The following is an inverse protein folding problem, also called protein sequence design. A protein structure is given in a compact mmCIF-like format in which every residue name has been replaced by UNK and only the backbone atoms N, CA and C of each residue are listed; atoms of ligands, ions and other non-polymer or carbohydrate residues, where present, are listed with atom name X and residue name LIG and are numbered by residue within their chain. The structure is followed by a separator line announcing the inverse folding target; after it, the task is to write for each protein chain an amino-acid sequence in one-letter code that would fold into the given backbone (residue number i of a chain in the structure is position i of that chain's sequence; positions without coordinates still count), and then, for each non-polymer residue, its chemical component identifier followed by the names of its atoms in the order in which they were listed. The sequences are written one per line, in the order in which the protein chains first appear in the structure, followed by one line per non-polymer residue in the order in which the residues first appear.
data_IF_921605368274
#
_entry.id   IF_921605368274
#
_cell.length_a   1.000
_cell.length_b   1.000
_cell.length_c   1.000
_cell.angle_alpha   90.00
_cell.angle_beta   90.00
_cell.angle_gamma   90.00
#
_symmetry.space_group_name_H-M   'P 1'
#
loop_
_entity.id
_entity.type
_entity.pdbx_description
1 polymer ?
#
# COMPACT_ATOMS: atom_id res chain seq x y z
N UNK A 1 16.90 5.53 -12.66
CA UNK A 1 15.83 5.60 -12.06
C UNK A 1 14.61 5.17 -12.41
N UNK A 2 15.10 3.74 -13.18
CA UNK A 2 13.35 2.48 -12.87
C UNK A 2 13.97 1.55 -11.97
N UNK A 3 15.02 1.50 -11.92
CA UNK A 3 15.48 0.44 -10.93
C UNK A 3 15.15 0.74 -8.92
N UNK A 4 15.32 2.58 -8.78
CA UNK A 4 15.19 2.92 -7.55
C UNK A 4 13.58 3.12 -7.22
N UNK A 5 12.53 2.88 -8.30
CA UNK A 5 11.24 2.82 -8.63
C UNK A 5 11.05 1.66 -8.06
N UNK A 6 11.48 0.52 -8.48
CA UNK A 6 10.94 -0.84 -8.00
C UNK A 6 11.88 -1.51 -6.68
N UNK A 7 12.96 -0.81 -6.13
CA UNK A 7 12.75 -0.66 -4.34
C UNK A 7 11.99 -0.22 -3.78
N UNK A 8 11.42 0.89 -3.92
CA UNK A 8 10.46 1.42 -3.33
C UNK A 8 9.27 1.13 -3.34
N UNK A 9 8.99 0.73 -4.26
CA UNK A 9 7.31 -0.21 -4.08
C UNK A 9 7.57 -1.61 -3.28
N UNK A 10 8.37 -2.35 -3.33
CA UNK A 10 8.63 -3.11 -2.50
C UNK A 10 8.72 -3.09 -1.16
N UNK A 11 9.21 -2.29 -0.25
CA UNK A 11 9.20 -1.94 0.74
C UNK A 11 8.43 -0.97 1.03
N UNK A 12 7.22 -1.01 1.44
CA UNK A 12 6.21 -0.32 2.33
C UNK A 12 6.33 -0.42 3.82
N UNK A 13 7.63 0.32 4.50
CA UNK A 13 7.95 0.22 5.10
C UNK A 13 7.45 1.34 6.59
N UNK A 14 7.08 0.94 7.66
CA UNK A 14 7.19 1.88 8.93
C UNK A 14 8.49 2.37 8.98
N UNK A 15 8.69 3.47 9.80
CA UNK A 15 9.67 4.00 10.15
C UNK A 15 10.48 2.90 10.89
N UNK A 16 11.79 2.48 10.86
CA UNK A 16 12.39 1.59 11.78
C UNK A 16 12.62 1.68 13.05
N UNK A 17 12.80 3.49 13.59
CA UNK A 17 13.61 4.01 14.40
C UNK A 17 12.93 5.34 14.85
N UNK A 18 12.64 5.89 16.41
CA UNK A 18 12.45 6.68 15.99
C UNK A 18 13.72 7.66 16.23
N UNK A 19 14.88 6.99 16.54
CA UNK A 19 16.01 7.59 16.37
C UNK A 19 17.04 7.33 15.27
N UNK A 20 17.43 8.50 14.56
CA UNK A 20 18.27 8.53 13.37
C UNK A 20 19.27 7.86 13.86
N UNK A 21 19.24 6.72 13.09
CA UNK A 21 19.85 5.07 12.40
C UNK A 21 21.45 5.89 12.07
N UNK A 22 21.25 6.85 11.55
CA UNK A 22 22.49 7.78 10.92
C UNK A 22 22.70 9.06 11.74
N UNK A 23 23.55 8.84 13.10
CA UNK A 23 23.92 9.80 13.88
C UNK A 23 24.88 10.71 13.03
N UNK A 24 25.30 11.16 11.93
CA UNK A 24 25.81 12.21 11.23
C UNK A 24 24.72 12.94 10.48
N UNK A 25 23.60 12.40 10.30
CA UNK A 25 22.49 13.47 8.54
C UNK A 25 21.95 13.85 10.02
N UNK A 26 21.79 15.30 10.10
CA UNK A 26 20.70 16.38 10.58
C UNK A 26 20.40 16.91 9.48
N UNK A 27 18.51 16.78 9.80
CA UNK A 27 17.92 17.31 8.95
C UNK A 27 17.26 16.68 7.85
N UNK A 28 16.88 15.18 7.84
CA UNK A 28 15.84 14.14 7.44
C UNK A 28 14.79 14.64 7.17
N UNK A 29 14.64 14.79 6.11
CA UNK A 29 13.21 14.74 5.35
C UNK A 29 12.19 13.44 5.47
N UNK A 30 11.51 13.41 6.23
CA UNK A 30 10.43 11.97 6.23
C UNK A 30 9.37 12.47 5.39
N UNK A 31 9.03 11.59 4.22
CA UNK A 31 8.22 11.47 3.06
C UNK A 31 7.30 10.24 3.44
N UNK A 32 5.87 10.79 4.03
CA UNK A 32 4.87 9.56 3.81
C UNK A 32 4.12 9.37 2.84
N UNK A 33 3.15 8.62 3.01
CA UNK A 33 1.80 8.99 2.43
C UNK A 33 1.33 9.59 1.89
N UNK A 34 1.12 10.70 3.20
CA UNK A 34 0.60 11.71 3.68
C UNK A 34 1.36 12.64 2.77
N UNK A 35 2.12 12.94 2.07
CA UNK A 35 2.61 13.88 1.52
C UNK A 35 2.76 13.96 0.05
N UNK A 36 2.15 14.96 -0.22
CA UNK A 36 1.93 15.30 -1.74
C UNK A 36 3.48 15.07 -2.96
N UNK A 37 3.95 15.72 -2.14
CA UNK A 37 5.81 15.38 -3.01
C UNK A 37 5.96 14.16 -2.95
N UNK A 38 6.77 14.10 -4.08
CA UNK A 38 6.90 12.43 -4.67
C UNK A 38 5.72 11.44 -4.60
N UNK A 39 3.96 11.64 -4.29
CA UNK A 39 3.37 10.79 -4.48
C UNK A 39 3.32 9.74 -5.74
N UNK A 40 3.41 10.73 -6.54
CA UNK A 40 3.42 9.75 -8.36
C UNK A 40 4.57 8.92 -8.44
N UNK A 41 5.79 8.92 -7.28
CA UNK A 41 6.79 8.06 -7.45
C UNK A 41 6.98 6.64 -6.73
N UNK A 42 5.86 6.60 -6.07
CA UNK A 42 5.47 5.42 -5.29
C UNK A 42 4.72 4.29 -6.01
N UNK A 43 3.87 4.57 -6.68
CA UNK A 43 3.07 3.79 -7.73
C UNK A 43 3.06 4.37 -9.03
N UNK A 44 2.27 3.47 -10.00
CA UNK A 44 1.69 3.58 -11.41
C UNK A 44 0.61 4.89 -11.22
N UNK A 45 0.66 5.96 -12.08
CA UNK A 45 0.12 7.03 -11.84
C UNK A 45 -1.45 5.88 -13.25
N UNK A 46 -2.38 5.84 -13.07
CA UNK A 46 -3.38 6.00 -14.40
C UNK A 46 -3.10 6.17 -16.14
N UNK A 47 -2.50 7.38 -16.38
CA UNK A 47 -1.58 7.78 -17.65
C UNK A 47 -0.42 6.52 -17.68
N UNK A 48 0.25 6.07 -17.12
CA UNK A 48 1.35 4.98 -17.42
C UNK A 48 0.94 4.06 -17.23
N UNK A 49 -0.50 3.68 -16.42
CA UNK A 49 -1.15 1.95 -17.12
C UNK A 49 -1.63 2.08 -18.07
N UNK A 50 -2.33 3.04 -18.48
CA UNK A 50 -2.83 3.47 -20.17
C UNK A 50 -1.86 3.35 -20.95
N UNK A 51 -0.99 4.35 -20.83
CA UNK A 51 0.64 3.79 -21.72
C UNK A 51 0.99 2.29 -22.20
N UNK A 52 1.37 1.20 -20.73
CA UNK A 52 1.52 -0.19 -20.47
C UNK A 52 0.47 -0.21 -21.30
N UNK A 53 -0.90 -0.74 -20.97
CA UNK A 53 -1.89 -1.75 -21.86
C UNK A 53 -1.44 -1.35 -23.72
N UNK A 54 -1.85 0.33 -23.79
CA UNK A 54 -1.51 0.26 -24.70
C UNK A 54 -0.14 -0.14 -25.95
N UNK A 55 0.55 0.09 -25.16
CA UNK A 55 2.18 -0.92 -25.80
C UNK A 55 2.10 -2.27 -26.27
N UNK A 56 1.58 -2.89 -25.19
CA UNK A 56 1.03 -4.68 -25.22
C UNK A 56 0.02 -4.65 -25.58
N UNK A 57 -0.79 -3.76 -26.09
CA UNK A 57 -2.19 -4.14 -26.95
C UNK A 57 -3.07 -4.87 -26.03
N UNK A 58 -3.30 -4.59 -24.85
CA UNK A 58 -4.47 -4.77 -24.22
C UNK A 58 -5.35 -3.77 -23.18
N UNK A 59 -5.43 -2.52 -24.01
CA UNK A 59 -5.82 -1.77 -23.99
C UNK A 59 -7.14 -1.78 -23.26
N UNK A 60 -8.41 -2.97 -23.87
CA UNK A 60 -9.50 -3.74 -23.47
C UNK A 60 -9.40 -4.00 -21.95
N UNK A 61 -8.12 -3.85 -21.39
CA UNK A 61 -8.57 -4.58 -19.60
C UNK A 61 -8.22 -3.27 -18.85
N UNK A 62 -8.28 -2.00 -19.12
CA UNK A 62 -7.90 -0.89 -18.80
C UNK A 62 -8.81 -1.00 -17.01
N UNK A 63 -10.55 -0.84 -17.72
CA UNK A 63 -11.62 -1.08 -16.74
C UNK A 63 -11.24 -1.98 -15.30
N UNK A 64 -11.16 -3.54 -15.69
CA UNK A 64 -10.30 -4.36 -14.99
C UNK A 64 -9.34 -4.14 -14.02
N UNK A 65 -8.57 -3.89 -14.92
CA UNK A 65 -6.61 -3.61 -13.96
C UNK A 65 -7.06 -2.44 -12.94
N UNK A 66 -8.16 -1.56 -13.23
CA UNK A 66 -8.63 -0.26 -12.28
C UNK A 66 -9.70 -0.80 -11.16
N UNK A 67 -10.38 -1.51 -11.58
CA UNK A 67 -11.17 -2.12 -10.07
C UNK A 67 -10.37 -2.91 -9.46
N UNK A 68 -9.11 -3.77 -10.24
CA UNK A 68 -8.56 -4.95 -8.97
C UNK A 68 -7.49 -3.67 -8.22
N UNK A 69 -6.74 -3.25 -9.19
CA UNK A 69 -5.32 -2.72 -8.94
C UNK A 69 -5.18 -1.36 -8.24
N UNK A 70 -6.34 -0.36 -8.37
CA UNK A 70 -6.34 1.05 -8.39
C UNK A 70 -6.66 1.17 -6.80
N UNK A 71 -6.23 2.63 -6.22
CA UNK A 71 -7.40 2.52 -4.74
C UNK A 71 -6.33 2.93 -3.93
N UNK A 72 -4.92 3.28 -3.96
CA UNK A 72 -3.83 3.55 -3.07
C UNK A 72 -3.69 5.69 -3.57
N UNK A 73 -4.12 5.98 -2.49
CA UNK A 73 -4.07 7.71 -2.09
C UNK A 73 -2.92 7.82 -1.60
N UNK A 74 -2.15 9.01 -2.20
CA UNK A 74 -0.77 9.31 -1.56
C UNK A 74 -1.01 10.46 -1.87
N UNK A 75 -1.08 11.27 -0.38
CA UNK A 75 -1.65 13.04 -0.62
C UNK A 75 -2.95 13.03 -1.71
N UNK A 76 -2.90 13.64 -2.54
CA UNK A 76 -4.02 13.91 -3.59
C UNK A 76 -3.84 13.16 -4.63
N UNK A 77 -2.67 12.07 -4.88
CA UNK A 77 -2.79 11.60 -6.25
C UNK A 77 -3.00 9.94 -6.16
N UNK A 78 -3.67 9.71 -6.85
CA UNK A 78 -4.69 7.81 -7.36
C UNK A 78 -3.13 7.54 -7.59
N UNK A 79 -2.80 5.92 -6.81
CA UNK A 79 -1.57 5.36 -7.61
C UNK A 79 -1.83 3.67 -7.12
N UNK A 80 -1.17 2.74 -8.55
CA UNK A 80 -1.79 1.95 -8.58
C UNK A 80 -0.62 0.93 -7.78
N UNK A 81 -1.15 -0.69 -7.25
CA UNK A 81 0.02 -1.32 -6.91
C UNK A 81 0.85 -1.83 -8.47
N UNK A 82 2.04 -1.45 -8.72
CA UNK A 82 3.15 -1.83 -9.17
C UNK A 82 3.15 -2.88 -9.04
N UNK A 83 3.34 -3.72 -8.69
CA UNK A 83 4.00 -5.39 -8.37
C UNK A 83 2.61 -6.10 -8.98
N UNK A 84 1.19 -5.94 -8.52
CA UNK A 84 -0.03 -6.11 -9.12
C UNK A 84 -0.28 -6.17 -10.71
N UNK A 85 0.15 -4.48 -10.83
CA UNK A 85 -0.27 -4.60 -12.82
C UNK A 85 0.75 -5.12 -13.06
N UNK A 86 2.30 -5.14 -12.70
CA UNK A 86 3.04 -5.67 -13.68
C UNK A 86 2.80 -7.21 -13.82
N UNK A 87 2.56 -7.76 -13.35
CA UNK A 87 2.65 -9.07 -12.73
C UNK A 87 0.90 -9.66 -13.73
N UNK A 88 -0.12 -8.70 -13.56
CA UNK A 88 -0.87 -8.89 -14.37
C UNK A 88 -0.94 -9.06 -15.81
N UNK A 89 -0.58 -7.39 -16.19
CA UNK A 89 0.30 -7.21 -18.13
C UNK A 89 0.88 -8.76 -18.03
N UNK A 90 1.80 -9.12 -17.37
CA UNK A 90 1.92 -10.16 -17.92
C UNK A 90 1.88 -11.42 -17.90
N UNK A 91 0.58 -11.38 -17.40
CA UNK A 91 -0.07 -12.70 -17.20
C UNK A 91 -1.07 -12.31 -18.53
N UNK A 92 -1.64 -11.49 -19.22
CA UNK A 92 -2.74 -11.03 -19.85
C UNK A 92 -1.80 -11.15 -21.37
N UNK A 93 -0.80 -10.35 -21.58
CA UNK A 93 -0.13 -10.80 -22.60
C UNK A 93 -0.03 -11.95 -23.27
N UNK A 94 0.16 -12.83 -22.16
CA UNK A 94 0.27 -14.58 -22.21
C UNK A 94 -0.75 -15.03 -22.49
N UNK A 95 -2.03 -14.64 -21.75
CA UNK A 95 -3.67 -15.50 -21.43
C UNK A 95 -4.26 -14.28 -21.60
N UNK A 96 -5.20 -14.28 -22.96
CA UNK A 96 -6.20 -12.82 -23.01
C UNK A 96 -7.56 -13.10 -22.22
N UNK A 97 -7.62 -15.00 -21.65
CA UNK A 97 -8.79 -14.94 -20.71
C UNK A 97 -8.03 -14.92 -19.39
N UNK A 98 -6.93 -14.63 -18.99
CA UNK A 98 -6.30 -14.18 -17.93
C UNK A 98 -7.35 -13.10 -16.81
N UNK A 99 -8.01 -13.68 -15.65
CA UNK A 99 -8.32 -12.93 -14.38
C UNK A 99 -7.35 -12.58 -12.91
N UNK A 100 -7.60 -11.24 -13.49
CA UNK A 100 -6.75 -10.54 -11.70
C UNK A 100 -6.57 -11.05 -11.03
N UNK A 101 -5.74 -11.52 -9.97
CA UNK A 101 -5.36 -11.70 -8.98
C UNK A 101 -5.03 -11.15 -7.97
N UNK A 102 -4.73 -11.17 -6.38
CA UNK A 102 -4.16 -10.90 -5.61
C UNK A 102 -2.75 -11.03 -5.48
N UNK A 103 -2.15 -10.68 -6.51
CA UNK A 103 -0.70 -10.80 -6.33
C UNK A 103 -0.24 -10.16 -5.02
N UNK A 104 -0.05 -9.50 -4.51
CA UNK A 104 0.57 -8.66 -3.04
C UNK A 104 0.18 -9.59 -2.18
N UNK A 105 -0.84 -10.47 -2.18
CA UNK A 105 -1.10 -11.40 -0.75
C UNK A 105 -0.56 -12.45 -0.37
N UNK A 106 0.77 -12.59 -1.87
CA UNK A 106 1.61 -13.71 -1.07
C UNK A 106 3.09 -13.13 -1.23
N UNK A 107 3.22 -12.02 -1.22
CA UNK A 107 4.72 -11.41 -1.19
C UNK A 107 5.48 -11.04 -0.30
N UNK A 108 4.51 -11.01 1.24
CA UNK A 108 4.93 -10.67 2.17
C UNK A 108 5.17 -11.58 3.42
N UNK A 109 5.29 -12.14 4.27
CA UNK A 109 4.56 -12.63 5.57
C UNK A 109 3.84 -11.71 6.54
N UNK A 110 2.61 -12.48 6.21
CA UNK A 110 1.29 -11.80 7.18
C UNK A 110 1.10 -12.37 8.39
N UNK A 111 2.27 -12.69 8.72
CA UNK A 111 2.69 -13.55 10.06
C UNK A 111 2.72 -12.62 11.68
N UNK A 112 2.53 -10.88 11.12
CA UNK A 112 2.91 -10.09 12.33
C UNK A 112 1.66 -9.51 12.69
N UNK A 113 0.85 -9.26 10.99
CA UNK A 113 -0.60 -8.85 10.84
C UNK A 113 -1.69 -9.89 11.64
N UNK A 114 -1.38 -11.11 11.37
CA UNK A 114 -2.23 -12.13 12.36
C UNK A 114 -1.97 -12.41 13.32
N UNK A 115 -0.84 -12.11 13.95
CA UNK A 115 -0.42 -12.21 15.70
C UNK A 115 -1.13 -10.86 16.15
N UNK A 116 -1.19 -9.94 15.45
CA UNK A 116 -1.79 -8.32 15.95
C UNK A 116 -3.45 -8.69 16.06
N UNK A 117 -3.82 -9.53 14.79
CA UNK A 117 -5.34 -9.72 15.10
C UNK A 117 -5.75 -10.27 16.02
N UNK A 118 -5.08 -11.40 16.45
CA UNK A 118 -5.14 -12.99 17.27
C UNK A 118 -5.23 -12.56 18.49
N UNK A 119 -4.12 -11.33 18.70
CA UNK A 119 -3.98 -10.70 20.06
C UNK A 119 -5.13 -9.83 20.94
N UNK A 120 -6.12 -9.06 19.16
CA UNK A 120 -6.70 -7.78 18.84
C UNK A 120 -7.90 -7.90 20.79
N UNK A 121 -8.11 -6.86 21.13
CA UNK A 121 -9.44 -7.19 21.68
C UNK A 121 -10.43 -7.09 21.05
N UNK A 122 -11.69 -7.23 21.90
CA UNK A 122 -13.49 -7.60 21.18
C UNK A 122 -13.73 -6.44 20.30
N UNK A 123 -13.05 -4.91 20.55
CA UNK A 123 -13.55 -3.70 19.74
C UNK A 123 -12.45 -3.83 18.49
N UNK A 124 -11.17 -4.28 18.10
CA UNK A 124 -10.79 -3.95 17.26
C UNK A 124 -10.89 -5.43 16.13
N UNK A 125 -11.49 -6.19 16.93
CA UNK A 125 -11.96 -7.25 15.85
C UNK A 125 -13.10 -7.41 15.36
N UNK A 126 -14.09 -6.47 16.13
CA UNK A 126 -15.44 -5.89 15.48
C UNK A 126 -14.91 -4.88 14.70
N UNK A 127 -14.63 -3.61 14.91
CA UNK A 127 -14.31 -3.11 13.64
C UNK A 127 -13.32 -2.96 12.09
N UNK A 128 -12.81 -4.03 12.22
CA UNK A 128 -12.42 -5.42 11.81
C UNK A 128 -13.42 -5.66 10.56
N UNK A 129 -14.28 -6.38 11.40
CA UNK A 129 -15.73 -7.34 10.77
C UNK A 129 -16.17 -5.90 9.88
N UNK A 130 -16.27 -4.58 10.04
CA UNK A 130 -16.99 -3.42 9.70
C UNK A 130 -16.73 -3.16 8.24
N UNK A 131 -15.12 -3.05 8.65
CA UNK A 131 -13.94 -2.80 7.35
C UNK A 131 -14.43 -3.96 6.37
N UNK A 132 -14.52 -4.98 6.85
CA UNK A 132 -14.59 -6.67 5.76
C UNK A 132 -16.18 -6.28 5.24
N UNK A 133 -17.07 -5.99 6.13
CA UNK A 133 -18.65 -5.33 5.47
C UNK A 133 -18.50 -4.32 4.62
N UNK A 134 -16.94 -3.35 4.39
CA UNK A 134 -17.12 -2.04 3.30
C UNK A 134 -17.62 -1.05 4.08
N UNK A 135 -17.75 -0.60 5.66
CA UNK A 135 -17.78 0.32 5.88
C UNK A 135 -16.54 0.88 6.49
N UNK A 136 -16.77 2.21 6.85
CA UNK A 136 -15.65 2.62 7.25
C UNK A 136 -15.29 3.49 8.87
N UNK A 137 -14.05 3.05 9.19
CA UNK A 137 -13.90 3.41 10.85
C UNK A 137 -13.10 4.88 10.56
N UNK A 138 -13.05 5.94 12.15
CA UNK A 138 -12.83 6.88 11.95
C UNK A 138 -11.36 6.65 13.29
N UNK A 139 -10.41 6.98 12.29
CA UNK A 139 -9.10 6.93 13.69
C UNK A 139 -7.75 8.03 12.81
N UNK A 140 -7.11 7.77 14.12
CA UNK A 140 -6.44 8.99 14.38
C UNK A 140 -4.64 8.49 13.34
N UNK A 141 -4.43 9.59 12.25
CA UNK A 141 -3.90 8.70 11.70
C UNK A 141 -2.28 9.39 12.31
N UNK A 142 -0.96 8.68 12.28
CA UNK A 142 0.33 9.22 13.38
C UNK A 142 1.52 8.80 12.26
N UNK A 143 2.02 9.72 11.70
CA UNK A 143 3.77 9.65 10.91
C UNK A 143 4.56 8.87 12.14
N UNK A 144 4.57 9.20 12.87
CA UNK A 144 5.98 8.95 13.98
C UNK A 144 5.83 7.47 14.67
N UNK A 145 4.60 6.61 14.05
CA UNK A 145 4.90 5.34 14.41
C UNK A 145 5.95 4.32 13.57
N UNK A 146 6.81 3.61 14.33
CA UNK A 146 7.41 2.76 14.71
C UNK A 146 7.37 1.09 14.58
N UNK A 147 7.84 0.59 14.43
CA UNK A 147 8.05 -1.28 14.61
C UNK A 147 7.49 -1.53 15.93
N UNK A 148 8.57 -0.67 16.71
CA UNK A 148 8.14 -1.17 17.65
C UNK A 148 7.11 -0.39 19.00
N UNK A 149 6.51 0.26 18.38
CA UNK A 149 5.40 0.78 18.95
C UNK A 149 4.12 0.85 18.53
N UNK A 150 3.91 -0.69 17.84
CA UNK A 150 2.69 -1.40 17.32
C UNK A 150 2.16 -2.19 18.47
N UNK A 151 2.36 -2.56 18.79
CA UNK A 151 2.17 -3.18 20.26
C UNK A 151 1.65 -2.50 21.59
N UNK A 152 2.25 -1.18 21.54
CA UNK A 152 2.02 -0.58 22.48
C UNK A 152 0.67 0.31 22.57
N UNK A 153 -0.06 0.57 21.32
CA UNK A 153 -1.58 0.61 21.45
C UNK A 153 -2.41 0.52 20.38
N UNK A 154 -3.62 0.25 20.74
CA UNK A 154 -4.72 0.12 19.13
C UNK A 154 -4.42 1.04 18.09
N UNK A 155 -4.37 2.18 18.53
CA UNK A 155 -4.49 2.78 17.47
C UNK A 155 -3.30 2.97 16.58
N UNK A 156 -2.32 2.34 17.12
CA UNK A 156 -0.83 2.09 16.34
C UNK A 156 -1.15 0.63 15.20
N UNK A 157 -1.71 0.07 15.93
CA UNK A 157 -2.51 -1.13 14.81
C UNK A 157 -3.06 -0.47 13.68
N UNK A 158 -3.92 0.44 13.57
CA UNK A 158 -4.71 0.71 12.46
C UNK A 158 -3.55 1.94 11.51
N UNK A 159 -2.69 2.59 12.29
CA UNK A 159 -1.74 3.20 11.69
C UNK A 159 -0.60 2.15 10.93
N UNK A 160 -0.22 1.12 11.32
CA UNK A 160 0.31 0.30 10.92
C UNK A 160 -0.74 -0.55 9.67
N UNK A 161 -1.97 -1.07 9.91
CA UNK A 161 -2.31 -1.79 8.99
C UNK A 161 -2.82 -0.29 7.83
N UNK A 162 -2.84 1.07 7.81
CA UNK A 162 -2.83 2.22 6.71
C UNK A 162 -1.28 2.32 6.16
N UNK A 163 -0.50 2.36 6.66
CA UNK A 163 1.07 2.93 6.39
C UNK A 163 1.80 1.86 5.60
N UNK A 164 1.29 0.73 5.58
CA UNK A 164 1.78 -0.91 5.16
C UNK A 164 0.42 -1.11 3.94
N UNK A 165 -0.48 -0.16 4.06
CA UNK A 165 -1.43 -0.24 2.68
C UNK A 165 -2.42 -1.37 2.85
N UNK A 166 -2.57 -2.17 3.98
CA UNK A 166 -3.98 -2.62 3.94
C UNK A 166 -5.13 -2.29 3.89
N UNK A 167 -4.77 -1.00 4.57
CA UNK A 167 -5.98 0.13 4.53
C UNK A 167 -5.74 1.25 3.48
N UNK A 168 -6.76 2.36 3.14
CA UNK A 168 -6.82 3.19 2.35
C UNK A 168 -7.24 4.10 2.62
N UNK A 169 -7.08 5.64 2.82
CA UNK A 169 -7.82 7.05 3.56
C UNK A 169 -9.19 6.18 2.30
N UNK A 170 -10.03 7.19 2.70
CA UNK A 170 -11.52 7.54 2.04
C UNK A 170 -11.78 9.20 2.45
N UNK A 171 -11.57 9.63 0.93
CA UNK A 171 -12.11 11.15 1.67
C UNK A 171 -11.50 12.06 2.76
#
# INVERSE_FOLDING_TARGET
IRRQRQMCIRDRCLRVSKESIFTGLNNLEIISILNENYARYFGFTQPEVEEMLYYYGISEKKEELKRWYDGYLFGNTEVYNSWSVVNYIKTAITNQIAFPKPYWSNTSSNSIIKELIETADSSVRKEIEELIAGKEIKKPAHEDITYADIKESQDNLWNFLFFTGYLKMTG
#
